data_IF_710971017779
#
_entry.id   IF_710971017779
#
_cell.length_a   1.000
_cell.length_b   1.000
_cell.length_c   1.000
_cell.angle_alpha   90.00
_cell.angle_beta   90.00
_cell.angle_gamma   90.00
#
_symmetry.space_group_name_H-M   'P 1'
#
loop_
_entity.id
_entity.type
_entity.pdbx_description
1 polymer ?
#
# COMPACT_ATOMS: atom_id res chain seq x y z
N UNK A 1 -1.76 0.72 -1.54
CA UNK A 1 -1.50 0.75 -2.88
C UNK A 1 -2.51 1.82 -3.75
N UNK A 2 -3.47 1.27 -3.30
CA UNK A 2 -5.27 2.05 -4.44
C UNK A 2 -4.90 3.37 -3.87
N UNK A 3 -5.45 3.90 -2.67
CA UNK A 3 -5.45 5.26 -2.26
C UNK A 3 -4.22 6.58 -2.27
N UNK A 4 -2.87 5.62 -2.03
CA UNK A 4 -2.20 5.80 -2.21
C UNK A 4 -1.40 6.58 -3.42
N UNK A 5 -1.47 5.61 -4.13
CA UNK A 5 -1.07 5.43 -5.94
C UNK A 5 -1.83 6.62 -6.47
N UNK A 6 -3.00 6.58 -6.57
CA UNK A 6 -4.10 7.61 -7.07
C UNK A 6 -4.21 8.26 -6.33
N UNK A 7 -4.06 9.21 -5.21
CA UNK A 7 -4.11 10.32 -4.67
C UNK A 7 -2.85 11.08 -3.82
N UNK A 8 -2.25 9.88 -3.96
CA UNK A 8 -0.69 10.82 -3.03
C UNK A 8 0.74 10.52 -4.54
N UNK A 9 0.60 9.51 -4.89
CA UNK A 9 2.05 9.54 -5.55
C UNK A 9 1.52 10.12 -7.09
N UNK A 10 0.47 10.11 -8.18
CA UNK A 10 0.48 10.75 -8.78
C UNK A 10 0.60 12.11 -8.67
N UNK A 11 0.09 13.06 -7.60
CA UNK A 11 0.16 14.16 -6.79
C UNK A 11 1.58 14.57 -6.60
N UNK A 12 2.92 13.98 -6.36
CA UNK A 12 3.88 14.09 -5.72
C UNK A 12 4.83 13.46 -6.75
N UNK A 13 4.72 12.33 -7.45
CA UNK A 13 5.74 11.74 -8.61
C UNK A 13 7.05 12.73 -8.41
N UNK A 14 8.30 11.95 -8.65
CA UNK A 14 9.29 12.56 -8.94
C UNK A 14 9.40 13.69 -7.59
N UNK A 15 9.06 13.95 -6.30
CA UNK A 15 9.24 14.61 -5.26
C UNK A 15 9.61 14.11 -4.23
N UNK A 16 10.48 14.61 -3.05
CA UNK A 16 11.11 14.06 -1.51
C UNK A 16 9.87 13.30 -0.98
N UNK A 17 8.49 13.77 -1.34
CA UNK A 17 7.77 13.51 -0.32
C UNK A 17 6.83 12.42 -0.78
N UNK A 18 7.43 12.04 -2.23
CA UNK A 18 6.65 10.92 -2.61
C UNK A 18 7.57 9.45 -2.00
N UNK A 19 6.21 8.24 -1.25
CA UNK A 19 7.20 7.33 -1.22
C UNK A 19 7.96 6.46 -2.41
N UNK A 20 7.03 6.62 -3.52
CA UNK A 20 7.20 5.78 -4.68
C UNK A 20 8.48 5.95 -5.44
N UNK A 21 9.16 7.43 -5.35
CA UNK A 21 9.96 7.98 -6.20
C UNK A 21 11.00 7.03 -5.31
N UNK A 22 12.02 6.77 -6.22
CA UNK A 22 13.54 5.80 -6.25
C UNK A 22 14.18 7.44 -5.82
N UNK A 23 15.26 7.34 -5.36
CA UNK A 23 16.15 8.63 -4.94
C UNK A 23 17.80 8.06 -5.84
N UNK A 24 18.31 9.21 -6.28
CA UNK A 24 19.55 8.78 -7.20
C UNK A 24 20.18 8.00 -6.00
N UNK A 25 20.95 6.82 -6.53
CA UNK A 25 21.76 6.05 -5.29
C UNK A 25 21.44 5.03 -4.64
N UNK A 26 19.90 5.22 -4.33
CA UNK A 26 18.95 4.79 -3.19
C UNK A 26 19.49 2.90 -4.22
N UNK A 27 19.18 2.16 -3.16
CA UNK A 27 19.29 0.57 -3.76
C UNK A 27 18.35 0.43 -3.51
N UNK A 28 17.63 -0.70 -4.45
CA UNK A 28 16.29 -1.50 -4.43
C UNK A 28 16.00 -1.55 -3.01
N UNK A 29 16.71 -2.57 -2.05
CA UNK A 29 16.70 -2.69 -1.16
C UNK A 29 16.59 -1.57 0.11
N UNK A 30 16.96 -0.58 0.43
CA UNK A 30 17.08 0.63 1.13
C UNK A 30 15.58 1.28 0.30
N UNK A 31 14.94 1.18 -1.08
CA UNK A 31 13.79 1.94 -1.67
C UNK A 31 12.63 0.64 -1.07
N UNK A 32 12.89 -0.35 -1.26
CA UNK A 32 11.51 -1.32 -1.04
C UNK A 32 10.59 -0.78 0.24
N UNK A 33 11.46 -1.26 1.60
CA UNK A 33 10.65 -0.78 2.84
C UNK A 33 10.01 0.47 3.16
N UNK A 34 11.37 1.58 2.52
CA UNK A 34 10.74 3.15 2.42
C UNK A 34 9.86 3.56 1.90
N UNK A 35 9.41 2.31 0.86
CA UNK A 35 7.91 2.92 0.00
C UNK A 35 7.07 2.29 0.27
N UNK A 36 7.17 0.91 1.06
CA UNK A 36 6.26 0.06 1.34
C UNK A 36 5.48 0.94 2.89
N UNK A 37 6.15 1.52 3.55
CA UNK A 37 6.15 1.47 4.86
C UNK A 37 5.61 3.15 4.67
N UNK A 38 6.49 4.45 4.04
CA UNK A 38 5.77 5.56 3.32
C UNK A 38 4.57 5.65 2.88
N UNK A 39 4.47 4.69 1.94
CA UNK A 39 2.65 4.42 1.32
C UNK A 39 1.64 4.01 1.65
N UNK A 40 1.94 3.62 2.91
CA UNK A 40 0.84 3.08 3.96
C UNK A 40 0.84 4.32 5.09
N UNK A 41 2.15 4.60 5.13
CA UNK A 41 1.53 6.62 5.98
C UNK A 41 0.76 6.97 5.40
N UNK A 42 1.07 7.57 3.78
CA UNK A 42 0.65 8.31 2.96
C UNK A 42 -0.70 7.76 2.89
N UNK A 43 -1.08 6.83 2.36
CA UNK A 43 -2.40 6.35 2.29
C UNK A 43 -3.57 6.79 3.61
N UNK A 44 -2.96 6.55 4.74
CA UNK A 44 -3.95 7.00 5.95
C UNK A 44 -3.55 8.16 6.06
N UNK A 45 -2.82 8.90 6.18
CA UNK A 45 -3.16 10.45 5.70
C UNK A 45 -4.02 11.75 4.93
N UNK A 46 -4.00 10.35 3.66
CA UNK A 46 -4.79 10.77 2.65
C UNK A 46 -6.18 10.64 3.13
N UNK A 47 -6.83 9.44 3.68
CA UNK A 47 -8.16 9.09 4.09
C UNK A 47 -8.45 9.89 5.36
N UNK A 48 -7.30 9.99 6.33
CA UNK A 48 -8.28 11.13 7.42
C UNK A 48 -7.97 12.39 6.94
N UNK A 49 -7.49 12.77 5.99
CA UNK A 49 -7.80 14.17 5.79
C UNK A 49 -9.44 14.20 4.98
N UNK A 50 -9.39 13.38 4.06
CA UNK A 50 -10.69 13.22 2.86
C UNK A 50 -11.96 13.16 4.43
N UNK A 51 -11.82 12.17 5.69
CA UNK A 51 -13.10 12.12 6.24
C UNK A 51 -13.08 13.26 7.34
N UNK A 52 -11.95 13.89 7.53
CA UNK A 52 -11.98 15.40 8.66
C UNK A 52 -12.68 16.47 7.66
N UNK A 53 -12.59 16.62 6.25
CA UNK A 53 -13.45 17.13 5.53
C UNK A 53 -14.85 17.17 5.70
N UNK A 54 -14.81 15.76 6.04
CA UNK A 54 -16.81 15.32 5.98
C UNK A 54 -17.37 15.21 7.42
N UNK A 55 -16.56 15.73 8.20
CA UNK A 55 -16.82 15.82 9.97
C UNK A 55 -16.71 14.02 10.28
N UNK A 56 -16.20 13.53 9.75
CA UNK A 56 -16.21 12.61 10.03
C UNK A 56 -14.56 11.43 10.84
N UNK A 57 -15.02 10.43 11.79
CA UNK A 57 -13.61 9.96 12.46
C UNK A 57 -12.92 8.80 11.47
N UNK A 58 -11.33 8.99 11.51
CA UNK A 58 -10.68 8.11 10.72
C UNK A 58 -11.16 6.66 10.68
N UNK A 59 -11.54 6.52 11.54
CA UNK A 59 -12.17 4.62 11.95
C UNK A 59 -13.55 4.71 11.53
N UNK A 60 -13.82 5.64 10.68
CA UNK A 60 -15.33 5.52 9.80
C UNK A 60 -15.58 4.20 9.00
N UNK A 61 -16.71 3.52 9.38
CA UNK A 61 -17.10 2.00 7.89
C UNK A 61 -16.79 2.96 6.58
N UNK A 62 -16.50 3.99 6.07
CA UNK A 62 -16.65 4.73 5.07
C UNK A 62 -14.74 5.22 4.89
N UNK A 63 -14.13 4.64 5.69
CA UNK A 63 -12.81 4.71 5.50
C UNK A 63 -12.53 3.68 3.78
N UNK A 64 -11.92 4.16 2.82
CA UNK A 64 -11.20 3.09 1.88
C UNK A 64 -10.01 2.37 2.43
N UNK A 65 -9.23 2.65 3.28
CA UNK A 65 -8.69 2.01 3.69
C UNK A 65 -8.93 0.82 4.68
N UNK A 66 -9.15 1.16 5.04
CA UNK A 66 -10.12 0.02 6.51
C UNK A 66 -11.26 -1.12 5.59
N UNK A 67 -11.90 -0.65 4.94
CA UNK A 67 -12.50 -1.35 3.82
C UNK A 67 -11.76 -1.97 2.89
N UNK A 68 -10.53 -1.95 2.21
CA UNK A 68 -9.95 -2.57 1.54
C UNK A 68 -8.99 -3.93 2.39
N UNK A 69 -8.60 -3.47 3.57
CA UNK A 69 -7.80 -4.48 4.47
C UNK A 69 -8.72 -5.18 4.73
N UNK A 70 -10.35 -4.69 5.31
CA UNK A 70 -11.29 -5.96 6.21
C UNK A 70 -11.92 -6.40 4.72
N UNK A 71 -11.85 -6.64 3.38
CA UNK A 71 -12.05 -7.56 2.46
C UNK A 71 -11.12 -8.17 2.01
N UNK A 72 -9.57 -8.01 2.16
CA UNK A 72 -8.14 -8.61 2.25
C UNK A 72 -8.41 -9.64 3.25
N UNK A 73 -8.85 -9.44 4.21
CA UNK A 73 -8.77 -10.35 5.85
C UNK A 73 -9.99 -11.49 5.33
N UNK A 74 -10.92 -10.95 4.84
CA UNK A 74 -12.29 -11.74 4.92
C UNK A 74 -11.74 -12.88 3.30
N UNK A 75 -11.06 -12.32 2.69
CA UNK A 75 -10.79 -12.94 1.56
C UNK A 75 -9.70 -14.31 2.05
N UNK A 76 -8.77 -13.75 2.37
CA UNK A 76 -7.60 -14.70 3.34
C UNK A 76 -8.43 -15.77 4.21
N UNK A 77 -9.12 -15.02 5.22
CA UNK A 77 -9.86 -16.20 6.30
C UNK A 77 -10.96 -17.08 5.47
N UNK A 78 -11.66 -16.85 4.12
CA UNK A 78 -12.75 -17.51 3.84
C UNK A 78 -11.45 -18.47 2.92
N UNK A 79 -10.28 -18.18 2.10
CA UNK A 79 -9.83 -19.04 1.33
C UNK A 79 -9.19 -20.33 2.54
N UNK A 80 -8.42 -19.71 3.55
CA UNK A 80 -7.78 -20.27 3.81
C UNK A 80 -8.77 -21.68 5.20
N UNK A 81 -10.15 -20.81 5.61
CA UNK A 81 -11.46 -21.78 5.79
C UNK A 81 -11.50 -23.03 4.66
N UNK A 82 -11.48 -22.33 3.74
CA UNK A 82 -11.80 -23.90 2.58
C UNK A 82 -10.64 -24.51 1.98
N UNK A 83 -9.54 -23.90 1.97
CA UNK A 83 -8.54 -24.73 1.77
C UNK A 83 -7.61 -25.68 2.18
N UNK A 84 -7.48 -24.71 3.59
CA UNK A 84 -6.74 -25.45 5.06
C UNK A 84 -5.48 -24.29 5.05
N UNK A 85 -5.15 -24.91 6.14
CA UNK A 85 -4.54 -23.67 6.85
C UNK A 85 -2.91 -23.22 6.36
N UNK A 86 -2.36 -24.51 5.09
CA UNK A 86 -1.48 -23.95 4.33
C UNK A 86 -1.37 -22.99 3.36
N UNK A 87 -2.59 -22.59 2.90
CA UNK A 87 -3.44 -21.55 1.87
C UNK A 87 -2.98 -20.10 2.16
N UNK A 88 -2.75 -19.88 3.72
CA UNK A 88 -2.70 -18.71 4.72
C UNK A 88 -1.02 -18.62 4.57
N UNK A 89 -0.23 -19.26 4.37
CA UNK A 89 1.07 -18.30 4.63
C UNK A 89 1.62 -18.71 3.04
N UNK A 90 1.26 -19.03 2.31
CA UNK A 90 1.44 -19.43 1.13
C UNK A 90 0.51 -18.10 0.25
N UNK A 91 -0.59 -17.60 0.06
CA UNK A 91 -0.87 -16.34 0.46
C UNK A 91 -0.52 -15.28 0.33
N UNK A 92 0.11 -15.40 1.93
CA UNK A 92 1.10 -14.18 2.12
C UNK A 92 2.01 -13.89 1.65
N UNK A 93 3.00 -14.71 1.27
CA UNK A 93 4.00 -14.83 0.66
C UNK A 93 3.48 -14.75 -1.24
N UNK A 94 2.87 -15.15 -1.70
CA UNK A 94 2.86 -14.79 -2.95
C UNK A 94 2.28 -13.43 -2.95
N UNK A 95 1.41 -12.74 -1.65
CA UNK A 95 1.28 -11.70 -2.05
C UNK A 95 2.22 -10.22 -1.53
N UNK A 96 3.39 -10.76 -0.76
CA UNK A 96 4.77 -9.99 -0.61
C UNK A 96 5.28 -10.28 -1.85
N UNK A 97 5.46 -11.17 -2.67
CA UNK A 97 5.68 -11.25 -4.11
C UNK A 97 5.65 -10.50 -5.05
N UNK A 98 3.81 -10.52 -5.01
CA UNK A 98 3.28 -9.68 -6.55
C UNK A 98 3.75 -8.07 -5.98
N UNK A 99 3.58 -8.05 -4.65
CA UNK A 99 3.92 -6.60 -4.16
C UNK A 99 5.40 -5.93 -4.48
N UNK A 100 6.20 -6.90 -3.88
CA UNK A 100 7.26 -6.50 -4.73
C UNK A 100 7.79 -6.38 -6.64
N UNK A 101 7.33 -6.88 -6.75
CA UNK A 101 7.50 -6.89 -8.42
C UNK A 101 6.57 -5.42 -8.77
N UNK A 102 5.47 -4.97 -8.23
CA UNK A 102 5.22 -3.83 -8.43
C UNK A 102 5.93 -2.88 -7.97
N UNK A 103 6.49 -2.94 -6.56
CA UNK A 103 7.60 -2.04 -6.40
C UNK A 103 8.99 -1.79 -6.80
N UNK A 104 9.35 -3.16 -7.87
CA UNK A 104 10.25 -2.68 -8.86
C UNK A 104 10.39 -1.93 -9.82
N UNK A 105 9.13 -2.14 -10.60
CA UNK A 105 8.47 -0.87 -11.46
C UNK A 105 8.68 0.17 -11.14
N UNK A 106 7.97 0.43 -10.13
CA UNK A 106 7.98 2.07 -9.39
C UNK A 106 9.67 2.17 -9.46
N UNK A 107 10.51 1.43 -8.60
CA UNK A 107 12.24 2.07 -8.17
C UNK A 107 12.34 2.13 -9.71
N UNK A 108 12.10 1.51 -10.72
CA UNK A 108 13.02 1.24 -12.58
C UNK A 108 12.30 2.92 -12.70
N UNK A 109 11.28 2.67 -12.84
CA UNK A 109 10.27 4.29 -13.47
C UNK A 109 10.20 5.05 -13.08
N UNK A 110 10.47 5.33 -11.41
CA UNK A 110 11.26 6.90 -11.11
C UNK A 110 12.09 6.85 -10.00
N UNK A 111 13.67 6.03 -11.15
CA UNK A 111 14.74 6.56 -10.75
C UNK A 111 15.26 7.44 -11.21
N UNK A 112 16.00 8.37 -9.64
CA UNK A 112 16.83 9.36 -10.03
C UNK A 112 16.31 10.65 -9.88
#
# INVERSE_FOLDING_TARGET
FYIEHNRGHHVRVATPEDPATSRFGESFYEFLPRCVYGSIKSAWEIEKQRLQKQGKSVWSIENDNLQAWAISVALFAAMTAWLGWWALPFMIVQGAYGGSLLEVVNYLEHYG
#
